data_IF_525631825282
#
_entry.id   IF_525631825282
#
_cell.length_a   1.000
_cell.length_b   1.000
_cell.length_c   1.000
_cell.angle_alpha   90.00
_cell.angle_beta   90.00
_cell.angle_gamma   90.00
#
_symmetry.space_group_name_H-M   'P 1'
#
loop_
_entity.id
_entity.type
_entity.pdbx_description
1 polymer ?
#
# COMPACT_ATOMS: atom_id res chain seq x y z
N UNK A 1 1.97 16.90 22.87
CA UNK A 1 2.88 16.43 22.43
C UNK A 1 2.96 16.36 21.13
N UNK A 2 4.30 17.13 20.30
CA UNK A 2 4.11 17.32 18.84
C UNK A 2 4.88 16.19 18.45
N UNK A 3 4.29 15.69 17.76
CA UNK A 3 3.87 14.83 16.95
C UNK A 3 4.45 14.55 15.79
N UNK A 4 6.15 14.87 15.60
CA UNK A 4 7.14 15.28 14.84
C UNK A 4 6.98 14.23 13.91
N UNK A 5 6.92 14.27 12.32
CA UNK A 5 6.52 13.08 11.95
C UNK A 5 8.62 12.70 11.91
N UNK A 6 8.26 11.28 11.54
CA UNK A 6 9.81 10.63 11.11
C UNK A 6 10.57 10.93 10.07
N UNK A 7 9.87 11.55 8.92
CA UNK A 7 9.87 12.53 7.88
C UNK A 7 10.66 13.57 8.16
N UNK A 8 10.34 14.40 8.85
CA UNK A 8 10.55 15.76 9.14
C UNK A 8 11.89 15.91 9.72
N UNK A 9 12.11 14.76 10.64
CA UNK A 9 13.40 14.58 11.45
C UNK A 9 13.67 14.52 10.42
N UNK A 10 14.22 13.50 9.30
CA UNK A 10 15.21 12.94 8.32
C UNK A 10 15.44 14.07 7.86
N UNK A 11 14.50 14.82 7.17
CA UNK A 11 14.38 16.20 6.08
C UNK A 11 15.07 17.12 6.77
N UNK A 12 15.12 16.87 8.46
CA UNK A 12 16.10 18.12 9.20
C UNK A 12 17.43 17.55 9.53
N UNK A 13 17.79 16.29 9.55
CA UNK A 13 18.93 15.91 8.97
C UNK A 13 19.75 16.14 7.83
N UNK A 14 20.78 17.05 8.17
CA UNK A 14 21.91 17.62 7.30
C UNK A 14 22.21 16.89 5.76
N UNK A 15 21.93 17.82 4.69
CA UNK A 15 22.54 17.01 3.38
C UNK A 15 23.29 16.46 3.44
N UNK A 16 23.79 15.40 4.10
CA UNK A 16 24.42 14.05 3.56
C UNK A 16 23.77 13.66 2.54
N UNK A 17 24.12 12.63 1.40
CA UNK A 17 23.58 11.92 1.00
C UNK A 17 23.34 10.78 1.60
N UNK A 18 23.84 10.47 2.69
CA UNK A 18 23.10 9.28 3.63
C UNK A 18 21.80 9.94 4.27
N UNK A 19 21.23 10.91 4.93
CA UNK A 19 20.04 11.75 4.76
C UNK A 19 18.67 11.35 3.40
N UNK A 20 19.65 11.67 1.94
CA UNK A 20 18.75 11.07 1.27
C UNK A 20 18.69 9.94 0.70
N UNK A 21 20.01 8.67 0.96
CA UNK A 21 19.39 7.50 0.90
C UNK A 21 18.64 6.85 2.10
N UNK A 22 18.10 7.07 3.39
CA UNK A 22 17.54 6.51 4.20
C UNK A 22 16.19 7.36 3.99
N UNK A 23 16.34 8.35 3.14
CA UNK A 23 14.57 8.99 2.73
C UNK A 23 14.14 8.10 1.98
N UNK A 24 14.85 7.77 0.63
CA UNK A 24 15.02 6.59 -0.58
C UNK A 24 14.41 5.37 0.18
N UNK A 25 15.33 5.06 1.32
CA UNK A 25 14.89 3.56 1.43
C UNK A 25 13.62 3.27 2.07
N UNK A 26 13.53 4.60 2.93
CA UNK A 26 12.01 4.40 3.34
C UNK A 26 10.93 4.48 2.59
N UNK A 27 10.87 5.77 1.55
CA UNK A 27 9.68 5.59 0.49
C UNK A 27 9.70 4.01 0.07
N UNK A 28 10.62 3.86 -0.45
CA UNK A 28 10.94 2.08 -1.21
C UNK A 28 10.06 0.79 -0.09
N UNK A 29 10.92 1.04 1.19
CA UNK A 29 10.37 -0.11 1.90
C UNK A 29 8.56 0.21 2.46
N UNK A 30 8.04 1.30 2.56
CA UNK A 30 6.69 1.98 2.78
C UNK A 30 6.29 1.61 1.25
N UNK A 31 6.47 1.49 0.03
CA UNK A 31 5.79 1.26 -0.88
C UNK A 31 5.84 -0.66 -1.30
N UNK A 32 6.69 -1.07 -0.41
CA UNK A 32 6.87 -2.52 -0.54
C UNK A 32 5.79 -3.13 0.45
N UNK A 33 5.56 -2.41 1.34
CA UNK A 33 5.11 -2.75 2.81
C UNK A 33 3.50 -2.61 2.58
N UNK A 34 3.03 -2.02 1.68
CA UNK A 34 1.88 -1.06 1.17
C UNK A 34 1.34 -2.26 0.16
N UNK A 35 1.99 -2.32 -0.75
CA UNK A 35 1.95 -3.98 -2.20
C UNK A 35 1.43 -5.03 -1.14
N UNK A 36 2.75 -5.53 -0.55
CA UNK A 36 2.20 -6.69 0.45
C UNK A 36 1.10 -6.52 1.14
N UNK A 37 0.57 -5.64 1.71
CA UNK A 37 -0.45 -5.53 2.74
C UNK A 37 -2.00 -6.16 1.41
N UNK A 38 -1.76 -5.39 0.39
CA UNK A 38 -2.52 -5.66 -0.60
C UNK A 38 -2.75 -7.08 -0.87
N UNK A 39 -1.70 -7.65 -0.99
CA UNK A 39 -1.66 -9.29 -1.30
C UNK A 39 -1.96 -10.00 -0.48
N UNK A 40 -2.22 -9.84 1.17
CA UNK A 40 -2.03 -10.26 2.18
C UNK A 40 -4.14 -10.26 1.88
N UNK A 41 -4.35 -9.30 1.27
CA UNK A 41 -5.90 -9.72 1.28
C UNK A 41 -6.40 -9.90 0.21
N UNK A 42 -5.74 -9.89 -0.68
CA UNK A 42 -6.31 -10.91 -2.06
C UNK A 42 -6.05 -12.19 -1.31
N UNK A 43 -4.89 -12.61 -0.95
CA UNK A 43 -5.13 -14.14 -0.38
C UNK A 43 -6.40 -14.47 0.57
N UNK A 44 -6.46 -13.57 1.76
CA UNK A 44 -7.54 -14.11 2.46
C UNK A 44 -8.63 -13.86 1.49
N UNK A 45 -8.92 -12.90 0.59
CA UNK A 45 -10.32 -13.27 -0.35
C UNK A 45 -10.63 -14.26 -1.18
N UNK A 46 -8.98 -14.44 -2.19
CA UNK A 46 -9.23 -15.79 -3.19
C UNK A 46 -8.70 -17.10 -2.71
N UNK A 47 -7.45 -17.22 -1.38
CA UNK A 47 -6.89 -18.03 -1.41
C UNK A 47 -6.02 -17.81 -2.05
N UNK A 48 -4.38 -18.26 -1.44
CA UNK A 48 -2.98 -18.31 -1.57
C UNK A 48 -3.07 -18.56 -3.62
N UNK A 49 -1.48 -18.09 -4.02
CA UNK A 49 -1.43 -17.58 -4.89
C UNK A 49 -1.57 -19.01 -5.66
N UNK A 50 -2.30 -19.65 -6.83
CA UNK A 50 -2.13 -20.82 -7.78
C UNK A 50 -2.60 -21.62 -6.68
N UNK A 51 -3.68 -21.41 -5.34
CA UNK A 51 -4.15 -22.22 -4.68
C UNK A 51 -6.16 -21.80 -4.44
N UNK A 52 -6.66 -22.61 -5.66
CA UNK A 52 -8.40 -21.99 -5.05
C UNK A 52 -8.41 -21.83 -3.28
N UNK A 53 -8.89 -21.05 -2.82
CA UNK A 53 -10.02 -21.63 -1.34
C UNK A 53 -11.17 -22.46 -1.95
N UNK A 54 -11.35 -23.15 -1.67
CA UNK A 54 -12.72 -23.92 -1.93
C UNK A 54 -13.44 -22.94 -1.12
N UNK A 55 -14.96 -22.47 -2.36
CA UNK A 55 -16.02 -21.34 -1.73
C UNK A 55 -15.82 -20.23 -1.40
N UNK A 56 -14.92 -19.80 -2.53
CA UNK A 56 -14.68 -18.61 -2.10
C UNK A 56 -15.18 -17.80 -3.43
N UNK A 57 -16.40 -17.02 -3.35
CA UNK A 57 -16.82 -16.16 -4.30
C UNK A 57 -16.13 -15.14 -4.89
N UNK A 58 -14.91 -15.00 -4.37
CA UNK A 58 -13.70 -13.85 -4.87
C UNK A 58 -12.79 -14.28 -5.89
N UNK A 59 -12.32 -13.68 -6.76
CA UNK A 59 -11.49 -13.84 -8.05
C UNK A 59 -10.58 -12.84 -8.22
N UNK A 60 -9.34 -13.22 -8.31
CA UNK A 60 -8.14 -12.42 -8.76
C UNK A 60 -8.46 -12.05 -10.25
N UNK A 61 -8.20 -10.58 -10.92
CA UNK A 61 -8.46 -10.05 -12.27
C UNK A 61 -7.41 -9.28 -12.37
N UNK A 62 -6.20 -9.63 -12.39
CA UNK A 62 -4.86 -8.91 -12.32
C UNK A 62 -4.61 -7.76 -11.57
N UNK A 63 -4.39 -6.97 -12.25
CA UNK A 63 -3.89 -5.69 -11.56
C UNK A 63 -4.47 -4.52 -12.61
N UNK A 64 -4.26 -2.72 -11.49
CA UNK A 64 -4.61 -1.37 -12.44
C UNK A 64 -3.27 -0.83 -12.21
N UNK A 65 -2.98 0.57 -12.49
CA UNK A 65 -2.58 1.45 -12.38
C UNK A 65 -3.63 2.07 -10.50
N UNK A 66 -2.78 2.23 -9.96
CA UNK A 66 -3.65 3.43 -8.96
C UNK A 66 -2.30 4.03 -7.92
N UNK A 67 -3.04 4.73 -7.00
CA UNK A 67 -1.68 5.91 -6.05
C UNK A 67 -2.26 5.27 -4.52
N UNK A 68 -1.10 6.28 -3.71
CA UNK A 68 -1.27 5.60 -2.48
C UNK A 68 -0.54 6.74 -2.13
N UNK A 69 -1.22 7.80 -0.20
CA UNK A 69 -0.46 8.55 0.15
C UNK A 69 0.84 8.21 0.99
N UNK A 70 2.03 8.82 0.97
CA UNK A 70 2.88 8.94 1.71
C UNK A 70 3.39 10.21 2.70
N UNK A 71 2.83 10.31 3.69
CA UNK A 71 3.00 11.72 4.56
C UNK A 71 1.68 12.97 3.26
N UNK A 72 1.64 13.79 3.02
CA UNK A 72 1.11 14.46 1.71
C UNK A 72 1.91 13.84 0.66
N UNK A 73 2.42 13.32 0.04
CA UNK A 73 3.17 12.71 -1.20
C UNK A 73 2.31 11.47 -1.65
N UNK A 74 1.73 11.82 -3.25
CA UNK A 74 1.00 10.68 -3.84
C UNK A 74 2.00 9.60 -4.26
N UNK A 75 2.05 8.50 -4.32
CA UNK A 75 2.74 7.62 -4.79
C UNK A 75 2.16 6.58 -5.92
N UNK A 76 2.69 5.99 -6.77
CA UNK A 76 2.04 5.29 -7.92
C UNK A 76 2.46 3.64 -6.89
N UNK A 77 1.42 2.74 -7.81
CA UNK A 77 1.41 1.39 -7.23
C UNK A 77 0.54 0.93 -8.28
N UNK A 78 1.04 -0.58 -8.31
CA UNK A 78 0.27 -1.41 -8.83
C UNK A 78 -0.68 -1.96 -8.36
N UNK A 79 -2.32 -1.55 -8.12
CA UNK A 79 -3.22 -2.23 -6.96
C UNK A 79 -3.79 -3.60 -7.65
N UNK A 80 -3.59 -4.71 -7.09
CA UNK A 80 -4.26 -6.02 -7.43
C UNK A 80 -5.77 -5.40 -7.58
N UNK A 81 -6.27 -6.18 -8.42
CA UNK A 81 -8.06 -6.34 -8.93
C UNK A 81 -8.59 -7.85 -8.24
N UNK A 82 -9.58 -7.62 -7.53
CA UNK A 82 -10.33 -8.88 -6.84
C UNK A 82 -11.85 -8.28 -7.37
N UNK A 83 -12.89 -9.68 -8.21
CA UNK A 83 -13.97 -9.69 -8.15
C UNK A 83 -14.69 -10.63 -7.20
N UNK A 84 -15.94 -10.08 -7.13
CA UNK A 84 -17.04 -11.08 -6.02
C UNK A 84 -18.34 -11.16 -7.21
N UNK A 85 -18.52 -12.00 -7.46
CA UNK A 85 -19.48 -12.67 -8.34
C UNK A 85 -19.36 -12.04 -9.36
N UNK A 86 -18.49 -11.53 -10.53
CA UNK A 86 -18.21 -10.50 -11.61
C UNK A 86 -18.12 -9.49 -11.40
N UNK A 87 -18.14 -8.78 -10.24
CA UNK A 87 -18.14 -6.86 -10.15
C UNK A 87 -16.89 -7.03 -9.58
N UNK A 88 -16.20 -5.90 -9.93
CA UNK A 88 -14.78 -5.65 -9.20
C UNK A 88 -14.98 -5.03 -7.87
N UNK A 89 -14.30 -5.45 -6.65
CA UNK A 89 -14.46 -5.16 -5.34
C UNK A 89 -13.30 -3.98 -5.47
N UNK A 90 -13.02 -2.81 -4.33
CA UNK A 90 -12.50 -2.48 -3.92
C UNK A 90 -11.70 -3.33 -2.65
N UNK A 91 -10.11 -3.18 -2.60
CA UNK A 91 -9.75 -3.69 -1.51
C UNK A 91 -9.72 -2.44 -0.47
N UNK A 92 -10.09 -2.95 1.23
CA UNK A 92 -10.26 -2.16 2.20
C UNK A 92 -8.65 -1.55 2.50
N UNK A 93 -7.49 -2.31 2.04
CA UNK A 93 -6.45 -1.98 2.56
C UNK A 93 -6.18 -0.83 1.38
N UNK A 94 -6.22 -1.08 0.71
CA UNK A 94 -6.35 0.15 -0.60
C UNK A 94 -6.67 1.25 -0.13
N UNK A 95 -8.30 1.49 0.09
CA UNK A 95 -9.12 2.28 0.48
C UNK A 95 -8.56 3.58 1.87
N UNK A 96 -8.36 2.44 2.34
CA UNK A 96 -7.80 2.76 3.75
C UNK A 96 -6.32 3.80 3.01
N UNK A 97 -5.51 3.39 2.05
CA UNK A 97 -4.45 4.09 1.81
C UNK A 97 -4.99 5.39 1.29
N UNK A 98 -6.10 5.40 0.74
CA UNK A 98 -6.46 6.91 0.47
C UNK A 98 -6.90 7.79 1.04
N UNK A 99 -6.61 7.31 2.71
CA UNK A 99 -6.91 8.73 3.10
C UNK A 99 -5.33 9.73 3.56
N UNK A 100 -5.84 11.21 3.54
CA UNK A 100 -4.82 11.81 3.84
C UNK A 100 -4.39 11.75 4.89
N UNK A 101 -5.16 11.52 5.88
CA UNK A 101 -5.53 11.55 7.11
C UNK A 101 -4.57 9.96 7.93
N UNK A 102 -3.41 10.30 8.29
CA UNK A 102 -2.74 8.87 8.70
C UNK A 102 -3.71 8.44 10.39
N UNK A 103 -4.22 9.31 11.20
CA UNK A 103 -4.94 9.06 12.38
C UNK A 103 -6.47 8.58 11.84
N UNK A 104 -7.35 8.43 10.51
CA UNK A 104 -9.09 8.21 10.27
C UNK A 104 -8.91 6.94 10.76
#
# INVERSE_FOLDING_TARGET
>A
MDHVSLIDLLAQAEDSEAGAAVESYLRMAARSAFTAVLFHEVESLCGKAYQRAADSDYQRTGSAPGGYFFGTEEGAVRRPRVRKNGKEVCLKSYEAAQSRDPYA
#
